data_IF_646393028022
#
_entry.id   IF_646393028022
#
_cell.length_a   1.000
_cell.length_b   1.000
_cell.length_c   1.000
_cell.angle_alpha   90.00
_cell.angle_beta   90.00
_cell.angle_gamma   90.00
#
_symmetry.space_group_name_H-M   'P 1'
#
loop_
_entity.id
_entity.type
_entity.pdbx_description
1 polymer ?
#
# COMPACT_ATOMS: atom_id res chain seq x y z
N UNK A 1 8.48 -20.13 16.83
CA UNK A 1 8.24 -19.91 16.61
C UNK A 1 7.88 -18.98 15.86
N UNK A 2 7.62 -19.02 15.73
CA UNK A 2 7.17 -18.82 15.46
C UNK A 2 6.39 -18.03 15.06
N UNK A 3 6.74 -18.15 15.00
CA UNK A 3 6.03 -17.69 14.26
C UNK A 3 5.38 -17.52 13.73
N UNK A 4 5.29 -17.05 14.03
CA UNK A 4 5.03 -17.11 13.09
C UNK A 4 4.41 -16.99 12.53
N UNK A 5 4.45 -16.84 12.60
CA UNK A 5 3.56 -16.62 11.71
C UNK A 5 2.88 -16.83 11.32
N UNK A 6 3.10 -17.40 11.09
CA UNK A 6 2.78 -17.14 10.54
C UNK A 6 2.14 -17.89 9.95
N UNK A 7 1.34 -18.15 10.56
CA UNK A 7 0.23 -18.19 9.99
C UNK A 7 -0.93 -17.34 8.91
N UNK A 8 -0.15 -16.05 8.70
CA UNK A 8 -0.39 -15.30 7.52
C UNK A 8 0.06 -15.92 6.31
N UNK A 9 0.50 -17.02 6.54
CA UNK A 9 1.18 -17.60 5.08
C UNK A 9 0.06 -18.32 4.06
N UNK A 10 -0.94 -18.46 4.71
CA UNK A 10 -2.45 -19.08 4.10
C UNK A 10 -2.87 -17.71 3.31
N UNK A 11 -3.05 -16.63 3.90
CA UNK A 11 -3.56 -15.41 2.87
C UNK A 11 -1.48 -14.63 1.96
N UNK A 12 -0.64 -15.15 2.19
CA UNK A 12 0.71 -14.71 1.84
C UNK A 12 1.19 -13.75 3.17
N UNK A 13 2.10 -12.73 2.09
CA UNK A 13 2.69 -11.70 3.46
C UNK A 13 2.15 -10.90 3.37
N UNK A 14 1.98 -10.37 4.61
CA UNK A 14 1.50 -8.99 5.00
C UNK A 14 2.13 -8.06 4.30
N UNK A 15 1.26 -6.52 4.22
CA UNK A 15 1.97 -5.47 3.59
C UNK A 15 1.66 -4.69 4.87
N UNK A 16 2.40 -3.48 5.05
CA UNK A 16 2.38 -2.47 6.01
C UNK A 16 1.65 -1.32 4.84
N UNK A 17 -0.19 -0.51 5.80
CA UNK A 17 -0.43 0.36 5.19
C UNK A 17 0.40 1.52 6.21
N UNK A 18 0.87 2.49 4.70
CA UNK A 18 1.49 3.78 4.65
C UNK A 18 0.65 4.48 5.82
N UNK A 19 -0.32 4.45 5.74
CA UNK A 19 -1.35 5.86 6.42
C UNK A 19 -1.53 5.10 8.06
N UNK A 20 -1.72 4.38 8.08
CA UNK A 20 -2.38 3.59 9.92
C UNK A 20 -0.29 3.17 10.24
N UNK A 21 0.19 2.62 9.28
CA UNK A 21 1.79 1.44 10.10
C UNK A 21 0.89 0.56 10.47
N UNK A 22 0.13 -0.15 10.26
CA UNK A 22 -0.25 -1.81 10.50
C UNK A 22 -0.19 -2.26 9.40
N UNK A 23 0.43 -3.47 9.74
CA UNK A 23 0.17 -4.65 9.11
C UNK A 23 -0.82 -5.62 8.89
N UNK A 24 -1.05 -6.28 7.48
CA UNK A 24 -2.38 -6.78 7.57
C UNK A 24 -2.16 -7.12 6.15
N UNK A 25 -3.33 -8.52 5.96
CA UNK A 25 -3.06 -9.23 4.53
C UNK A 25 -3.85 -8.40 3.28
N UNK A 26 -3.67 -8.73 2.31
CA UNK A 26 -3.89 -7.83 1.29
C UNK A 26 -5.14 -7.45 1.00
N UNK A 27 -6.29 -8.68 1.15
CA UNK A 27 -7.92 -8.46 1.32
C UNK A 27 -8.30 -6.76 1.71
N UNK A 28 -7.72 -6.76 3.15
CA UNK A 28 -7.69 -5.08 3.11
C UNK A 28 -6.82 -4.07 2.97
N UNK A 29 -6.34 -4.59 2.23
CA UNK A 29 -5.44 -3.20 1.69
C UNK A 29 -5.54 -2.66 -0.16
N UNK A 30 -5.56 -1.65 -0.54
CA UNK A 30 -5.28 -1.11 -1.77
C UNK A 30 -3.79 -0.76 -2.52
N UNK A 31 -3.55 -1.68 -3.19
CA UNK A 31 -2.15 -1.48 -4.00
C UNK A 31 -2.44 -0.61 -4.86
N UNK A 32 -1.20 0.49 -4.66
CA UNK A 32 -0.96 1.69 -5.78
C UNK A 32 0.29 1.47 -6.20
N UNK A 33 0.46 1.91 -7.07
CA UNK A 33 1.78 2.31 -7.95
C UNK A 33 2.35 3.55 -8.99
N UNK A 34 3.31 3.80 -8.61
CA UNK A 34 3.52 5.26 -9.71
C UNK A 34 3.81 4.78 -11.22
N UNK A 35 2.98 5.60 -11.62
CA UNK A 35 2.80 5.58 -13.01
C UNK A 35 3.66 6.70 -13.70
N UNK A 36 3.94 6.11 -15.22
CA UNK A 36 4.95 6.99 -15.64
C UNK A 36 5.02 8.23 -15.59
N UNK A 37 4.06 8.99 -15.39
CA UNK A 37 4.63 10.59 -15.22
C UNK A 37 4.38 10.94 -13.73
N UNK A 38 4.81 9.67 -12.46
CA UNK A 38 5.09 9.88 -11.33
C UNK A 38 3.49 10.09 -10.87
N UNK A 39 2.32 9.72 -11.42
CA UNK A 39 1.41 9.16 -10.85
C UNK A 39 0.96 8.69 -10.12
N UNK A 40 0.25 8.40 -8.81
CA UNK A 40 -0.10 7.78 -8.38
C UNK A 40 -1.56 6.70 -8.81
N UNK A 41 -1.35 5.52 -9.10
CA UNK A 41 -2.28 5.02 -9.69
C UNK A 41 -2.43 3.62 -8.79
N UNK A 42 -4.71 3.26 -8.49
CA UNK A 42 -4.55 1.98 -7.95
C UNK A 42 -4.65 1.07 -8.69
N UNK A 43 -3.85 -0.16 -8.20
CA UNK A 43 -3.81 -1.06 -9.01
C UNK A 43 -4.73 -2.47 -8.33
N UNK A 44 -6.30 -2.14 -8.90
CA UNK A 44 -6.79 -3.31 -7.74
C UNK A 44 -6.71 -4.50 -8.68
N UNK A 45 -6.80 -4.82 -9.38
CA UNK A 45 -6.03 -6.16 -10.01
C UNK A 45 -4.64 -7.26 -9.82
N UNK A 46 -3.72 -5.83 -9.40
CA UNK A 46 -2.37 -6.80 -8.94
C UNK A 46 -1.43 -6.97 -9.50
N UNK A 47 -2.17 -6.43 -11.08
CA UNK A 47 -1.17 -6.51 -12.31
C UNK A 47 -0.27 -5.25 -12.99
N UNK A 48 -0.27 -4.41 -12.25
CA UNK A 48 0.85 -3.16 -12.93
C UNK A 48 2.00 -3.07 -12.47
N UNK A 49 3.16 -3.26 -13.15
CA UNK A 49 4.37 -3.26 -13.06
C UNK A 49 4.51 -2.42 -11.55
N UNK A 50 5.50 -2.03 -10.68
CA UNK A 50 6.23 -1.16 -10.32
C UNK A 50 6.49 -2.12 -8.47
N UNK A 51 7.05 -1.40 -7.82
CA UNK A 51 6.80 -1.40 -6.24
C UNK A 51 5.29 -1.04 -5.74
N UNK A 52 5.17 -2.22 -5.43
CA UNK A 52 3.62 -1.36 -4.38
C UNK A 52 3.58 -0.96 -3.27
N UNK A 53 2.69 0.55 -3.15
CA UNK A 53 2.19 1.02 -2.25
C UNK A 53 1.14 1.23 -1.52
N UNK A 54 0.72 0.55 -0.51
CA UNK A 54 -0.36 -0.23 0.64
C UNK A 54 -1.02 0.83 1.52
N UNK A 55 -2.22 0.67 1.07
CA UNK A 55 -3.08 1.78 2.11
C UNK A 55 -4.38 1.13 2.63
N UNK A 56 -4.82 1.14 3.46
CA UNK A 56 -5.98 0.61 4.44
C UNK A 56 -6.97 0.88 3.38
N UNK A 57 -7.77 -0.22 2.95
CA UNK A 57 -9.42 0.00 2.40
C UNK A 57 -10.09 0.93 3.01
N UNK A 58 -10.22 1.87 3.35
CA UNK A 58 -10.34 2.72 4.52
C UNK A 58 -10.19 4.21 4.03
N UNK A 59 -11.50 4.93 3.49
CA UNK A 59 -11.47 6.57 3.12
C UNK A 59 -11.11 7.46 4.08
N UNK A 60 -10.52 7.25 5.55
CA UNK A 60 -9.94 7.68 6.82
C UNK A 60 -8.40 7.70 6.32
N UNK A 61 -8.11 6.40 6.14
CA UNK A 61 -6.68 6.08 5.66
C UNK A 61 -6.24 6.16 4.18
N UNK A 62 -6.73 6.69 3.46
CA UNK A 62 -6.68 6.93 1.79
C UNK A 62 -6.38 8.49 2.02
N UNK A 63 -7.44 9.34 2.01
CA UNK A 63 -7.20 10.74 2.67
C UNK A 63 -6.08 11.09 3.51
N UNK A 64 -6.09 10.45 4.50
CA UNK A 64 -4.60 10.66 5.19
C UNK A 64 -3.36 10.55 4.47
N UNK A 65 -3.38 9.19 3.63
CA UNK A 65 -2.19 9.40 2.44
C UNK A 65 -1.92 10.19 1.91
N UNK A 66 -3.23 10.82 0.95
CA UNK A 66 -3.11 11.50 -0.48
C UNK A 66 -3.39 12.94 0.73
N UNK A 67 -3.38 13.38 1.11
CA UNK A 67 -3.35 14.76 2.13
C UNK A 67 -2.10 15.17 3.09
N UNK A 68 -0.97 14.04 3.72
CA UNK A 68 0.11 14.12 4.17
C UNK A 68 0.66 13.53 3.40
N UNK A 69 1.36 13.58 2.02
CA UNK A 69 2.41 13.39 1.16
C UNK A 69 3.13 12.31 1.67
N UNK A 70 2.26 11.36 2.17
CA UNK A 70 2.22 9.79 2.26
C UNK A 70 2.75 8.78 1.12
N UNK A 71 2.40 9.25 0.20
CA UNK A 71 2.79 8.66 -1.02
C UNK A 71 3.87 8.69 -1.98
N UNK A 72 4.32 9.82 -2.14
CA UNK A 72 5.63 10.76 -2.09
C UNK A 72 6.70 10.51 -1.41
N UNK A 73 6.53 10.07 0.43
CA UNK A 73 7.43 9.87 0.75
C UNK A 73 7.46 8.00 0.70
N UNK A 74 6.69 7.43 0.58
CA UNK A 74 6.52 6.00 0.06
C UNK A 74 7.46 5.31 -1.17
N UNK A 75 7.08 6.35 -1.98
CA UNK A 75 7.75 6.50 -3.61
C UNK A 75 9.36 6.87 -3.30
N UNK A 76 9.70 7.72 -2.42
CA UNK A 76 10.98 8.52 -2.38
C UNK A 76 11.13 9.53 -3.33
N UNK A 77 10.41 9.99 -3.73
CA UNK A 77 10.27 11.16 -4.77
C UNK A 77 8.85 11.91 -4.97
N UNK A 78 8.78 12.94 -5.33
CA UNK A 78 7.64 13.52 -5.69
C UNK A 78 6.37 13.03 -6.56
N UNK A 79 5.31 12.56 -6.13
CA UNK A 79 4.29 11.74 -7.23
C UNK A 79 3.01 13.18 -6.89
N UNK A 80 2.04 12.54 -7.84
CA UNK A 80 1.22 13.34 -7.96
C UNK A 80 0.10 12.37 -7.75
N UNK A 81 -1.01 12.55 -7.01
CA UNK A 81 -1.76 12.21 -6.69
C UNK A 81 -3.37 12.23 -7.15
#
# INVERSE_FOLDING_TARGET
>A
MTRAGRKNEADGPERRCIATGESQGKPGLVRFVVGPDAQIVPDIAGKLPGRGIWVSADPVALNRAATKGLFARAAQAPVTV
#
